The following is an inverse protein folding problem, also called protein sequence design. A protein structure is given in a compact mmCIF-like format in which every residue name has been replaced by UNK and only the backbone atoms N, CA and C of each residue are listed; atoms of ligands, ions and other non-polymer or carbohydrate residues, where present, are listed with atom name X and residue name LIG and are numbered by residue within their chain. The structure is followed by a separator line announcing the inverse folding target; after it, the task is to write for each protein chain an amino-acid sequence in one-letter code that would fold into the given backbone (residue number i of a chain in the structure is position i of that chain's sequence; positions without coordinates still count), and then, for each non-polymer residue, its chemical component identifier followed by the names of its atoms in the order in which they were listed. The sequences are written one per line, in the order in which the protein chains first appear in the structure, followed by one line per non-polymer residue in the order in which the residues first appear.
data_IF_395171265063
#
_entry.id   IF_395171265063
#
_cell.length_a   1.000
_cell.length_b   1.000
_cell.length_c   1.000
_cell.angle_alpha   90.00
_cell.angle_beta   90.00
_cell.angle_gamma   90.00
#
_symmetry.space_group_name_H-M   'P 1'
#
loop_
_entity.id
_entity.type
_entity.pdbx_description
1 polymer ?
#
# COMPACT_ATOMS: atom_id res chain seq x y z
N UNK A 1 23.90 -10.67 13.97
CA UNK A 1 24.04 -9.85 12.99
C UNK A 1 23.66 -10.36 11.23
N UNK A 2 22.94 -10.05 10.55
CA UNK A 2 22.77 -10.22 9.13
C UNK A 2 24.01 -9.70 7.97
N UNK A 3 24.36 -10.58 7.44
CA UNK A 3 25.56 -10.67 6.39
C UNK A 3 25.02 -9.71 5.05
N UNK A 4 25.64 -8.51 5.84
CA UNK A 4 25.58 -6.94 4.82
C UNK A 4 25.99 -7.32 3.19
N UNK A 5 27.44 -8.21 3.44
CA UNK A 5 28.19 -8.52 1.84
C UNK A 5 27.15 -9.18 0.88
N UNK A 6 26.69 -9.78 1.65
CA UNK A 6 25.72 -11.12 0.77
C UNK A 6 24.53 -10.37 0.60
N UNK A 7 23.80 -9.44 0.99
CA UNK A 7 22.43 -8.89 1.10
C UNK A 7 22.69 -8.05 -0.15
N UNK A 8 23.93 -7.11 0.32
CA UNK A 8 24.50 -6.02 -0.86
C UNK A 8 24.85 -6.71 -2.51
N UNK A 9 25.43 -8.20 -2.51
CA UNK A 9 25.35 -8.89 -3.26
C UNK A 9 24.50 -9.08 -4.14
N UNK A 10 23.30 -9.88 -3.51
CA UNK A 10 21.86 -10.21 -3.89
C UNK A 10 21.44 -9.09 -4.53
N UNK A 11 21.44 -7.55 -3.90
CA UNK A 11 20.85 -6.41 -4.71
C UNK A 11 22.09 -6.30 -5.79
N UNK A 12 22.94 -5.88 -6.69
CA UNK A 12 23.74 -6.23 -7.45
C UNK A 12 23.68 -6.69 -8.61
N UNK A 13 23.36 -7.95 -8.21
CA UNK A 13 22.59 -9.21 -8.95
C UNK A 13 21.02 -8.77 -9.51
N UNK A 14 20.33 -8.60 -8.96
CA UNK A 14 19.01 -7.89 -9.14
C UNK A 14 19.92 -6.41 -10.00
N UNK A 15 20.63 -5.49 -9.87
CA UNK A 15 20.57 -4.68 -10.61
C UNK A 15 21.34 -4.81 -11.99
N UNK A 16 22.26 -5.79 -12.04
CA UNK A 16 22.95 -6.26 -13.04
C UNK A 16 21.73 -6.95 -13.90
N UNK A 17 20.92 -7.79 -13.36
CA UNK A 17 19.46 -8.18 -14.31
C UNK A 17 18.42 -7.49 -14.72
N UNK A 18 18.51 -6.23 -14.10
CA UNK A 18 17.79 -4.95 -14.78
C UNK A 18 18.43 -3.91 -15.59
N UNK A 19 19.73 -3.97 -15.64
CA UNK A 19 20.63 -2.91 -16.21
C UNK A 19 20.57 -2.59 -18.00
N UNK A 20 21.19 -1.60 -18.44
CA UNK A 20 20.47 -0.87 -19.88
C UNK A 20 20.73 -2.00 -20.93
N UNK A 21 21.46 -2.60 -20.62
CA UNK A 21 21.83 -4.15 -21.45
C UNK A 21 20.78 -4.97 -21.97
N UNK A 22 20.12 -4.95 -20.90
CA UNK A 22 19.01 -6.14 -20.38
C UNK A 22 18.04 -5.80 -21.47
N UNK A 23 17.02 -6.58 -22.47
CA UNK A 23 16.08 -5.99 -22.72
C UNK A 23 15.23 -5.64 -21.79
N UNK A 24 14.11 -4.93 -21.89
CA UNK A 24 13.10 -3.95 -21.04
C UNK A 24 11.78 -5.45 -20.87
N UNK A 25 11.43 -6.43 -21.88
CA UNK A 25 10.90 -7.49 -21.45
C UNK A 25 11.63 -8.44 -20.71
N UNK A 26 12.75 -8.52 -20.33
CA UNK A 26 13.73 -9.72 -19.57
C UNK A 26 14.09 -8.80 -18.30
N UNK A 27 13.77 -7.29 -18.17
CA UNK A 27 14.50 -7.05 -16.52
C UNK A 27 13.25 -7.05 -15.59
N UNK A 28 13.70 -7.83 -14.96
CA UNK A 28 12.44 -7.37 -13.87
C UNK A 28 12.08 -6.61 -13.16
N UNK A 29 12.78 -5.32 -12.65
CA UNK A 29 12.40 -4.05 -12.27
C UNK A 29 11.45 -3.63 -13.41
N UNK A 30 11.58 -3.32 -14.83
CA UNK A 30 10.71 -2.69 -15.96
C UNK A 30 9.45 -3.48 -15.78
N UNK A 31 9.73 -4.85 -15.95
CA UNK A 31 8.75 -5.90 -16.22
C UNK A 31 7.72 -5.54 -14.95
N UNK A 32 7.97 -5.60 -13.91
CA UNK A 32 7.38 -5.52 -12.51
C UNK A 32 6.71 -4.32 -12.68
N UNK A 33 7.28 -2.89 -13.11
CA UNK A 33 6.64 -1.81 -12.81
C UNK A 33 5.91 -1.00 -14.22
N UNK A 34 6.01 -1.52 -15.07
CA UNK A 34 4.84 -1.91 -16.48
C UNK A 34 3.87 -2.62 -15.62
N UNK A 35 3.66 -4.31 -15.31
CA UNK A 35 2.73 -4.67 -15.07
C UNK A 35 1.75 -3.67 -13.80
N UNK A 36 2.47 -3.01 -12.88
CA UNK A 36 1.61 -2.80 -11.88
C UNK A 36 1.24 -0.83 -12.30
N UNK A 37 1.54 -0.05 -13.38
CA UNK A 37 1.42 0.86 -13.72
C UNK A 37 0.31 0.59 -14.77
N UNK A 38 0.39 -0.38 -15.65
CA UNK A 38 -0.36 -1.02 -16.63
C UNK A 38 -2.03 -1.56 -16.08
N UNK A 39 -1.96 -2.43 -14.68
CA UNK A 39 -3.00 -2.58 -13.87
C UNK A 39 -3.46 -1.66 -13.47
N UNK A 40 -3.21 -0.55 -12.61
CA UNK A 40 -3.57 0.56 -12.33
C UNK A 40 -4.04 1.50 -12.83
N UNK A 41 -3.70 1.28 -14.24
CA UNK A 41 -4.57 2.53 -15.75
C UNK A 41 -5.45 1.72 -15.82
N UNK A 42 -6.02 0.35 -15.66
CA UNK A 42 -6.65 -0.53 -16.10
C UNK A 42 -8.27 -0.33 -14.69
N UNK A 43 -7.55 0.18 -13.88
CA UNK A 43 -8.47 0.10 -12.49
C UNK A 43 -8.21 -0.70 -11.52
N UNK A 44 -6.88 -1.46 -11.84
CA UNK A 44 -6.46 -1.89 -10.75
C UNK A 44 -5.29 -2.09 -10.05
N UNK A 45 -5.35 -0.61 -9.17
CA UNK A 45 -4.15 0.40 -8.62
C UNK A 45 -3.88 0.16 -7.25
N UNK A 46 -4.83 -1.28 -6.15
CA UNK A 46 -5.02 -1.83 -4.84
C UNK A 46 -4.18 -2.85 -4.63
N UNK A 47 -2.93 -2.82 -4.42
CA UNK A 47 -1.36 -3.72 -4.38
C UNK A 47 -1.57 -4.04 -2.73
N UNK A 48 -2.40 -5.36 -2.65
CA UNK A 48 -2.44 -6.28 -1.38
C UNK A 48 -1.22 -7.04 -1.32
N UNK A 49 -0.48 -6.83 -0.18
CA UNK A 49 0.75 -7.75 -0.09
C UNK A 49 0.35 -8.71 1.01
N UNK A 50 0.99 -9.99 0.57
CA UNK A 50 0.70 -11.73 1.49
C UNK A 50 2.42 -12.01 1.68
N UNK A 51 2.36 -11.86 2.42
CA UNK A 51 4.14 -12.66 3.01
C UNK A 51 3.67 -13.99 3.94
N UNK A 52 5.24 -14.89 3.80
CA UNK A 52 5.23 -15.38 4.73
C UNK A 52 5.50 -14.86 5.88
N UNK A 53 5.72 -15.43 7.53
CA UNK A 53 5.52 -14.59 8.61
C UNK A 53 6.88 -13.96 8.55
N UNK A 54 8.13 -14.28 8.29
CA UNK A 54 9.38 -14.08 9.03
C UNK A 54 9.53 -12.94 7.50
N UNK A 55 8.45 -12.01 6.36
CA UNK A 55 8.94 -11.31 5.61
C UNK A 55 7.87 -10.02 5.79
N UNK A 56 7.05 -10.65 7.09
CA UNK A 56 5.71 -9.82 7.01
C UNK A 56 6.07 -7.85 7.75
N UNK A 57 7.41 -7.46 7.83
CA UNK A 57 8.03 -6.59 7.75
C UNK A 57 8.24 -5.43 6.41
N UNK A 58 8.58 -6.47 5.67
CA UNK A 58 9.27 -5.84 4.68
C UNK A 58 7.92 -5.16 3.61
N UNK A 59 6.51 -5.50 3.25
CA UNK A 59 6.32 -4.53 2.73
C UNK A 59 5.80 -3.20 3.67
N UNK A 60 6.06 -2.70 4.77
CA UNK A 60 6.23 -1.44 5.31
C UNK A 60 7.22 -0.31 4.70
N UNK A 61 8.25 -0.83 4.22
CA UNK A 61 9.25 0.03 3.65
C UNK A 61 8.68 0.13 2.21
N UNK A 62 8.20 -1.05 1.20
CA UNK A 62 7.64 -0.87 0.18
C UNK A 62 6.11 0.07 -0.13
N UNK A 63 5.26 0.14 0.59
CA UNK A 63 4.38 0.75 1.28
C UNK A 63 5.03 2.39 0.78
N UNK A 64 5.75 2.96 1.58
CA UNK A 64 6.48 4.22 1.65
C UNK A 64 6.73 4.36 0.75
N UNK A 65 7.47 3.61 -0.21
CA UNK A 65 8.64 3.47 -1.67
C UNK A 65 7.56 4.03 -2.72
N UNK A 66 6.67 3.05 -3.04
CA UNK A 66 5.36 3.24 -3.30
C UNK A 66 4.25 4.05 -3.21
N UNK A 67 3.42 4.67 -2.17
CA UNK A 67 2.65 5.88 -1.79
C UNK A 67 3.50 6.52 -1.91
N UNK A 68 4.56 7.58 -1.50
CA UNK A 68 5.66 8.42 -1.81
C UNK A 68 5.35 8.76 -3.57
N UNK A 69 5.89 7.86 -4.12
CA UNK A 69 6.31 8.22 -5.68
C UNK A 69 5.38 8.11 -6.57
N UNK A 70 4.34 7.33 -5.99
CA UNK A 70 3.26 7.15 -7.17
C UNK A 70 1.98 8.25 -6.48
N UNK A 71 1.64 8.41 -5.73
CA UNK A 71 0.18 9.08 -5.34
C UNK A 71 0.80 10.49 -5.85
N UNK A 72 0.21 10.46 -6.95
CA UNK A 72 0.68 12.50 -7.37
C UNK A 72 -0.88 12.68 -8.85
N UNK A 73 -1.05 14.03 -9.07
CA UNK A 73 -2.03 14.76 -9.65
C UNK A 73 -3.04 13.46 -9.90
N UNK A 74 -3.42 12.63 -8.84
CA UNK A 74 -5.03 12.20 -8.54
C UNK A 74 -4.85 10.57 -9.03
N UNK A 75 -3.90 10.53 -9.33
CA UNK A 75 -3.00 9.00 -9.79
C UNK A 75 -1.98 8.10 -8.67
N UNK A 76 -1.78 6.91 -9.15
CA UNK A 76 -1.17 6.46 -7.75
C UNK A 76 -1.55 5.00 -7.42
N UNK A 77 -0.74 4.05 -6.75
CA UNK A 77 -0.42 3.31 -6.35
C UNK A 77 -0.93 3.07 -4.81
N UNK A 78 -2.27 2.26 -4.71
CA UNK A 78 -2.35 2.43 -3.39
C UNK A 78 -1.88 0.72 -2.78
N UNK A 79 -0.78 0.50 -1.66
CA UNK A 79 -0.07 -0.33 -1.36
C UNK A 79 -1.24 -0.54 0.16
N UNK A 80 -1.40 -1.91 0.29
CA UNK A 80 -2.30 -1.79 1.45
C UNK A 80 -1.21 -3.68 2.10
N UNK A 81 -1.10 -3.09 3.25
CA UNK A 81 -0.13 -3.90 4.28
C UNK A 81 -0.70 -4.29 5.27
N UNK A 82 -0.51 -5.30 5.88
CA UNK A 82 -1.01 -5.98 7.40
C UNK A 82 -2.38 -6.28 6.77
N UNK A 83 -2.79 -6.77 5.73
CA UNK A 83 -4.48 -7.31 5.69
C UNK A 83 -4.29 -8.58 5.65
N UNK A 84 -5.21 -9.18 6.29
CA UNK A 84 -4.92 -10.72 6.50
C UNK A 84 -5.83 -11.17 5.29
N UNK A 85 -5.08 -12.32 4.72
CA UNK A 85 -5.88 -12.80 3.33
C UNK A 85 -7.02 -13.88 3.57
N UNK A 86 -8.07 -13.27 2.99
CA UNK A 86 -9.14 -13.32 3.15
C UNK A 86 -9.82 -14.58 1.87
N UNK A 87 -11.11 -15.17 1.74
CA UNK A 87 -11.65 -15.25 0.30
C UNK A 87 -11.98 -14.80 -0.76
N UNK A 88 -11.79 -15.21 -1.84
CA UNK A 88 -11.91 -13.89 -3.31
C UNK A 88 -12.66 -12.85 -3.13
N UNK A 89 -14.37 -13.45 -2.77
CA UNK A 89 -15.61 -13.07 -2.41
C UNK A 89 -15.29 -11.71 -1.54
N UNK A 90 -14.34 -11.56 -0.83
CA UNK A 90 -14.49 -10.50 0.10
C UNK A 90 -13.23 -8.86 -0.28
N UNK A 91 -13.01 -9.40 -1.71
CA UNK A 91 -11.73 -8.37 -2.36
C UNK A 91 -12.76 -7.91 -3.73
N UNK A 92 -12.71 -6.44 -4.22
CA UNK A 92 -12.78 -5.54 -5.29
C UNK A 92 -12.51 -6.46 -6.45
N UNK A 93 -12.91 -6.13 -7.58
CA UNK A 93 -12.18 -5.66 -8.88
C UNK A 93 -10.69 -5.14 -9.08
N UNK A 94 -10.83 -3.80 -8.18
CA UNK A 94 -9.79 -3.07 -8.03
C UNK A 94 -8.57 -4.15 -7.44
N UNK A 95 -8.38 -5.22 -7.24
CA UNK A 95 -7.22 -5.82 -6.28
C UNK A 95 -6.22 -6.40 -7.40
N UNK A 96 -4.90 -6.27 -6.63
CA UNK A 96 -3.86 -6.83 -7.30
C UNK A 96 -2.96 -7.34 -6.04
N UNK A 97 -2.43 -8.57 -5.99
CA UNK A 97 -1.87 -9.52 -5.16
C UNK A 97 -0.23 -9.40 -5.12
N UNK A 98 0.40 -9.04 -4.56
CA UNK A 98 1.95 -9.33 -4.14
C UNK A 98 2.31 -9.95 -3.10
N UNK A 99 2.63 -11.45 -3.47
CA UNK A 99 3.36 -12.76 -2.61
C UNK A 99 4.64 -12.50 -2.29
N UNK A 100 4.77 -12.42 -1.56
CA UNK A 100 6.44 -12.53 -0.84
C UNK A 100 6.89 -13.73 0.03
N UNK A 101 7.11 -14.95 -0.85
CA UNK A 101 7.25 -16.11 -0.56
C UNK A 101 8.87 -16.32 -0.01
N UNK A 102 9.02 -17.30 0.68
CA UNK A 102 9.72 -17.86 1.92
C UNK A 102 10.29 -19.08 1.72
N UNK A 103 10.80 -19.79 0.57
CA UNK A 103 11.10 -21.33 0.61
C UNK A 103 11.31 -22.00 2.11
N UNK A 104 10.47 -23.03 2.07
CA UNK A 104 10.43 -23.17 3.63
C UNK A 104 10.29 -23.03 4.54
N UNK A 105 9.83 -21.98 4.65
CA UNK A 105 8.42 -21.47 6.33
C UNK A 105 7.44 -22.40 6.23
N UNK A 106 6.88 -23.35 5.75
CA UNK A 106 5.67 -24.20 5.76
C UNK A 106 4.37 -23.23 6.25
N UNK A 107 4.35 -22.47 6.12
CA UNK A 107 2.56 -21.24 5.79
C UNK A 107 2.48 -22.03 3.97
N UNK A 108 1.46 -22.66 3.45
CA UNK A 108 0.90 -22.80 2.27
C UNK A 108 -0.28 -21.56 2.58
N UNK A 109 0.26 -20.59 1.47
CA UNK A 109 0.28 -19.78 0.55
C UNK A 109 -0.82 -19.80 -0.36
N UNK A 110 0.29 -21.39 -1.44
CA UNK A 110 -0.43 -21.82 -2.46
C UNK A 110 -1.93 -22.08 -3.09
N UNK A 111 -2.91 -22.59 -2.04
CA UNK A 111 -3.98 -22.71 -1.99
C UNK A 111 -4.74 -21.24 -2.57
N UNK A 112 -4.27 -20.82 -1.12
CA UNK A 112 -5.71 -19.07 -1.39
C UNK A 112 -5.26 -18.47 -2.32
N UNK A 113 -3.74 -18.13 -2.86
CA UNK A 113 -3.55 -17.52 -3.81
C UNK A 113 -3.73 -18.04 -5.64
N UNK A 114 -4.19 -19.07 -5.59
CA UNK A 114 -4.68 -19.81 -6.45
C UNK A 114 -6.05 -19.29 -6.49
N UNK A 115 -7.02 -19.83 -5.81
CA UNK A 115 -8.21 -19.28 -5.66
C UNK A 115 -8.13 -17.29 -5.92
N UNK A 116 -7.47 -16.81 -5.14
CA UNK A 116 -7.78 -15.12 -6.02
C UNK A 116 -7.77 -15.30 -7.43
N UNK A 117 -6.69 -15.85 -7.84
CA UNK A 117 -6.27 -15.73 -8.95
C UNK A 117 -7.96 -16.67 -9.98
N UNK A 118 -8.29 -17.83 -9.46
CA UNK A 118 -9.20 -18.30 -10.13
C UNK A 118 -10.39 -17.36 -10.11
N UNK A 119 -10.64 -16.55 -9.15
CA UNK A 119 -11.18 -15.59 -9.25
C UNK A 119 -11.14 -14.21 -10.09
N UNK A 120 -9.99 -14.53 -11.00
CA UNK A 120 -9.85 -13.15 -11.58
C UNK A 120 -8.72 -12.27 -11.23
N UNK A 121 -8.30 -12.26 -10.07
CA UNK A 121 -7.57 -11.23 -9.56
C UNK A 121 -6.11 -11.44 -9.69
N UNK A 122 -5.17 -10.35 -10.37
CA UNK A 122 -3.66 -10.46 -10.40
C UNK A 122 -3.03 -11.21 -9.68
N UNK A 123 -2.18 -11.96 -9.83
CA UNK A 123 -1.55 -12.34 -8.43
C UNK A 123 0.40 -12.62 -8.94
N UNK A 124 0.85 -11.68 -8.42
CA UNK A 124 2.36 -11.33 -8.86
C UNK A 124 3.07 -12.26 -7.65
N UNK A 125 4.03 -13.35 -7.93
CA UNK A 125 4.61 -14.22 -6.81
C UNK A 125 6.13 -13.77 -6.96
N UNK A 126 6.81 -13.44 -5.72
CA UNK A 126 8.24 -13.24 -5.60
C UNK A 126 8.48 -14.24 -4.63
N UNK A 127 9.56 -15.32 -5.01
CA UNK A 127 9.92 -16.14 -4.43
C UNK A 127 11.43 -16.16 -3.93
N UNK A 128 11.96 -16.54 -2.77
CA UNK A 128 12.95 -15.92 -2.03
C UNK A 128 13.19 -17.42 -1.57
N UNK A 129 14.60 -17.54 -1.56
CA UNK A 129 15.06 -18.85 -1.09
C UNK A 129 16.09 -18.69 -0.11
N UNK A 130 15.83 -17.55 0.68
CA UNK A 130 16.34 -17.08 2.04
C UNK A 130 16.27 -15.26 2.36
N UNK A 131 16.50 -14.94 2.98
CA UNK A 131 16.11 -13.59 3.80
C UNK A 131 17.24 -12.77 2.96
N UNK A 132 18.24 -13.26 2.53
CA UNK A 132 19.28 -12.35 1.97
C UNK A 132 18.73 -11.80 0.58
N UNK A 133 17.86 -12.37 -0.14
CA UNK A 133 17.64 -12.29 -1.19
C UNK A 133 16.58 -11.11 -1.28
N UNK A 134 15.82 -10.39 -0.07
CA UNK A 134 15.54 -9.17 -0.14
C UNK A 134 16.55 -8.02 -0.11
N UNK A 135 17.90 -7.71 -0.66
CA UNK A 135 18.69 -7.45 -1.31
C UNK A 135 18.57 -6.75 -2.45
N UNK A 136 17.99 -8.08 -3.53
CA UNK A 136 17.63 -8.16 -4.82
C UNK A 136 15.70 -7.74 -4.99
N UNK A 137 14.75 -7.98 -3.78
CA UNK A 137 13.76 -7.17 -4.02
C UNK A 137 14.01 -6.17 -3.76
N UNK A 138 14.68 -5.67 -2.86
CA UNK A 138 14.51 -3.47 -2.67
C UNK A 138 14.83 -3.33 -4.00
N UNK A 139 16.10 -3.83 -4.62
CA UNK A 139 16.56 -3.07 -6.02
C UNK A 139 15.14 -3.18 -7.19
N UNK A 140 15.01 -4.36 -7.08
CA UNK A 140 13.80 -4.18 -8.02
C UNK A 140 12.47 -3.36 -7.88
N UNK A 141 12.05 -3.15 -6.46
CA UNK A 141 10.78 -2.79 -6.15
C UNK A 141 11.58 -0.98 -6.44
N UNK A 142 12.38 -0.92 -5.99
CA UNK A 142 12.94 0.76 -6.21
C UNK A 142 12.59 0.76 -8.00
N UNK A 143 13.27 0.08 -9.14
CA UNK A 143 13.32 0.65 -9.70
C UNK A 143 11.60 0.09 -10.28
N UNK A 144 10.82 -0.75 -10.27
CA UNK A 144 9.72 -0.90 -10.76
C UNK A 144 8.55 0.35 -10.24
N UNK A 145 8.66 1.17 -9.33
CA UNK A 145 8.00 2.00 -8.79
C UNK A 145 8.77 3.08 -10.00
N UNK A 146 9.56 3.48 -9.93
CA UNK A 146 10.28 4.19 -11.06
C UNK A 146 9.37 4.30 -11.95
N UNK A 147 9.31 2.83 -12.59
CA UNK A 147 8.94 2.51 -14.00
C UNK A 147 7.49 2.61 -14.36
N UNK A 148 6.61 1.78 -13.06
CA UNK A 148 5.50 2.21 -12.94
C UNK A 148 5.08 3.95 -13.10
N UNK A 149 5.76 4.68 -11.92
CA UNK A 149 5.93 6.32 -12.49
C UNK A 149 5.75 6.58 -14.01
N UNK A 150 6.68 6.15 -14.59
CA UNK A 150 6.88 6.72 -15.93
C UNK A 150 5.09 6.33 -16.75
N UNK A 151 4.95 4.97 -16.50
CA UNK A 151 3.57 4.76 -17.49
C UNK A 151 2.51 5.04 -16.64
N UNK A 152 2.12 5.85 -15.53
CA UNK A 152 1.14 6.85 -14.74
C UNK A 152 1.95 8.19 -15.18
N UNK A 153 2.50 8.45 -15.89
CA UNK A 153 2.87 9.87 -16.71
C UNK A 153 2.82 11.17 -15.14
N UNK A 154 3.69 10.24 -14.29
CA UNK A 154 3.77 11.28 -13.23
C UNK A 154 5.33 11.10 -12.96
N UNK A 155 6.48 11.92 -11.89
CA UNK A 155 7.44 12.07 -11.41
C UNK A 155 7.57 11.31 -10.94
N UNK A 156 7.81 10.19 -10.01
CA UNK A 156 7.86 9.64 -8.86
C UNK A 156 9.27 9.85 -7.79
N UNK A 157 10.44 10.99 -8.35
CA UNK A 157 11.12 11.42 -7.45
C UNK A 157 11.16 13.08 -6.78
N UNK A 158 9.75 13.52 -7.54
CA UNK A 158 9.20 14.81 -6.57
C UNK A 158 8.44 14.58 -5.35
N UNK A 159 8.01 15.38 -4.88
CA UNK A 159 7.37 15.50 -3.65
C UNK A 159 6.40 16.79 -3.68
N UNK A 160 5.63 17.08 -4.48
CA UNK A 160 4.47 18.17 -4.62
C UNK A 160 3.73 18.48 -3.71
N UNK A 161 3.26 17.92 -2.62
CA UNK A 161 1.94 18.11 -1.84
C UNK A 161 2.81 18.26 -0.26
N UNK A 162 3.89 18.19 -0.33
CA UNK A 162 4.71 18.75 0.96
C UNK A 162 4.80 19.85 1.67
N UNK A 163 4.25 20.80 0.27
CA UNK A 163 4.48 22.36 0.29
C UNK A 163 3.07 22.91 1.09
N UNK A 164 2.11 22.33 0.00
CA UNK A 164 0.15 21.99 0.77
C UNK A 164 0.78 22.06 2.39
N UNK A 165 0.97 21.23 2.74
CA UNK A 165 1.00 20.95 4.33
C UNK A 165 1.33 21.76 5.47
N UNK A 166 2.63 22.17 4.60
CA UNK A 166 3.45 23.33 5.52
C UNK A 166 2.74 24.17 5.36
N UNK A 167 1.71 25.31 4.46
CA UNK A 167 1.05 25.70 4.16
C UNK A 167 -0.18 26.05 5.08
N UNK A 168 -0.70 24.91 5.31
CA UNK A 168 -2.09 24.76 6.02
C UNK A 168 -1.23 24.50 7.48
N UNK A 169 -0.36 23.77 7.81
CA UNK A 169 0.18 23.88 9.07
C UNK A 169 0.16 25.03 9.80
N UNK A 170 1.30 26.01 9.01
CA UNK A 170 1.78 27.27 9.45
C UNK A 170 -0.12 28.33 9.85
N UNK A 171 -0.72 27.69 8.42
CA UNK A 171 -1.86 28.77 9.07
C UNK A 171 -3.03 28.45 9.81
N UNK A 172 -3.03 27.06 10.42
CA UNK A 172 -3.60 26.61 11.57
C UNK A 172 -2.70 27.37 12.71
N UNK A 173 -1.11 26.87 12.63
CA UNK A 173 -0.41 27.36 13.82
C UNK A 173 -0.51 29.53 14.38
N UNK A 174 -0.92 30.06 13.12
CA UNK A 174 -1.38 31.34 12.88
C UNK A 174 -2.76 31.96 13.46
N UNK A 175 -3.71 31.14 12.99
CA UNK A 175 -5.24 31.15 13.24
C UNK A 175 -5.81 30.72 14.64
N UNK A 176 -5.09 29.99 15.05
CA UNK A 176 -5.46 28.75 16.12
C UNK A 176 -6.44 27.67 15.37
N UNK A 177 -6.86 26.69 16.18
CA UNK A 177 -7.28 25.52 15.79
C UNK A 177 -9.00 26.61 15.99
N UNK A 178 -9.11 26.35 15.22
CA UNK A 178 -11.24 26.94 14.82
C UNK A 178 -11.46 25.33 15.50
N UNK A 179 -12.51 25.43 16.52
CA UNK A 179 -13.34 24.18 16.98
C UNK A 179 -14.53 23.79 15.62
N UNK A 180 -14.31 24.19 14.41
CA UNK A 180 -14.93 23.88 13.55
C UNK A 180 -14.60 22.73 11.85
N UNK A 181 -15.03 21.75 11.83
CA UNK A 181 -14.46 20.67 11.49
C UNK A 181 -14.15 21.69 10.03
N UNK A 182 -13.28 21.15 9.07
CA UNK A 182 -12.84 21.62 7.93
C UNK A 182 -13.70 21.40 6.87
N UNK A 183 -14.41 22.41 5.92
CA UNK A 183 -15.50 21.83 4.92
C UNK A 183 -14.94 20.07 4.35
N UNK A 184 -16.49 19.73 4.20
CA UNK A 184 -16.17 18.03 4.02
C UNK A 184 -15.88 16.98 5.09
N UNK A 185 -15.05 17.39 6.02
CA UNK A 185 -14.81 16.64 7.23
C UNK A 185 -15.70 16.84 8.36
N UNK A 186 -16.20 14.96 8.33
CA UNK A 186 -16.89 14.56 9.38
C UNK A 186 -16.76 14.74 10.71
N UNK A 187 -16.50 15.14 11.37
CA UNK A 187 -16.22 14.92 13.14
C UNK A 187 -17.23 14.26 13.80
N UNK A 188 -17.22 12.89 14.61
CA UNK A 188 -17.86 12.42 15.41
C UNK A 188 -17.34 12.30 16.85
N UNK A 189 -18.01 13.13 17.70
CA UNK A 189 -17.74 13.18 19.17
C UNK A 189 -18.62 11.62 19.71
N UNK A 190 -17.80 10.42 20.37
CA UNK A 190 -18.59 9.62 20.83
C UNK A 190 -18.02 8.87 21.72
N UNK A 191 -19.02 8.83 22.91
CA UNK A 191 -18.52 8.18 24.10
C UNK A 191 -19.10 6.45 24.62
N UNK A 192 -20.13 6.40 23.94
CA UNK A 192 -20.93 5.15 23.63
C UNK A 192 -20.41 4.26 22.64
N UNK A 193 -20.33 2.89 22.99
CA UNK A 193 -20.44 1.83 21.57
C UNK A 193 -21.22 1.81 20.64
N UNK A 194 -22.25 2.20 21.50
CA UNK A 194 -23.59 2.35 20.13
C UNK A 194 -23.94 3.39 19.41
N UNK A 195 -23.05 4.60 20.28
CA UNK A 195 -23.33 5.48 19.28
C UNK A 195 -22.05 5.99 18.05
N UNK A 196 -20.65 5.37 18.66
CA UNK A 196 -19.91 5.10 17.63
C UNK A 196 -20.35 4.07 16.24
N UNK A 197 -20.44 2.85 16.75
CA UNK A 197 -21.17 2.01 15.88
C UNK A 197 -21.92 2.57 14.68
N UNK A 198 -23.12 3.63 15.11
CA UNK A 198 -23.92 4.28 14.20
C UNK A 198 -23.18 5.18 13.77
N UNK A 199 -22.49 6.15 13.72
CA UNK A 199 -21.46 6.90 13.20
C UNK A 199 -20.88 6.20 12.02
N UNK A 200 -20.32 4.97 12.64
CA UNK A 200 -19.60 4.23 11.64
C UNK A 200 -19.71 3.57 10.42
N UNK A 201 -21.49 3.04 10.79
CA UNK A 201 -22.30 2.68 9.77
C UNK A 201 -22.85 3.48 8.55
N UNK A 202 -23.11 4.90 9.34
CA UNK A 202 -23.24 6.11 8.59
C UNK A 202 -22.31 6.64 7.52
N UNK A 203 -21.16 6.37 7.73
CA UNK A 203 -19.75 6.78 6.77
C UNK A 203 -19.50 5.65 5.88
N UNK A 204 -19.87 4.15 6.58
CA UNK A 204 -18.95 3.09 5.69
C UNK A 204 -20.50 3.22 4.70
N UNK A 205 -21.73 3.33 4.88
CA UNK A 205 -22.99 3.40 3.92
C UNK A 205 -23.05 4.10 2.95
N UNK A 206 -21.60 5.23 2.89
CA UNK A 206 -21.23 6.01 1.30
C UNK A 206 -20.00 5.48 0.83
N UNK A 207 -19.40 4.32 1.03
CA UNK A 207 -18.72 3.22 0.56
C UNK A 207 -18.97 2.96 -1.12
N UNK A 208 -18.14 2.96 -1.87
CA UNK A 208 -18.19 2.65 -3.46
C UNK A 208 -17.56 1.70 -3.96
N UNK A 209 -18.17 0.88 -4.59
CA UNK A 209 -16.99 -0.35 -5.37
C UNK A 209 -15.38 0.71 -6.00
N UNK A 210 -14.21 -0.09 -5.82
CA UNK A 210 -12.90 0.90 -6.23
C UNK A 210 -13.05 1.77 -5.12
N UNK A 211 -13.66 2.39 -4.45
CA UNK A 211 -13.25 3.30 -3.10
C UNK A 211 -11.74 2.32 -2.39
N UNK A 212 -11.21 3.11 -1.36
CA UNK A 212 -10.03 2.62 -0.47
C UNK A 212 -10.27 3.43 0.77
N UNK A 213 -10.41 2.78 1.73
CA UNK A 213 -10.64 3.43 3.39
C UNK A 213 -9.20 3.47 4.09
N UNK A 214 -8.67 4.47 4.65
CA UNK A 214 -7.79 5.02 4.95
C UNK A 214 -7.93 5.78 6.96
N UNK A 215 -7.38 4.02 7.14
CA UNK A 215 -7.78 3.76 8.80
C UNK A 215 -6.05 4.64 9.41
N UNK A 216 -6.40 5.79 9.99
CA UNK A 216 -5.32 6.73 10.80
C UNK A 216 -5.30 6.27 12.35
N UNK A 217 -4.99 5.27 13.64
CA UNK A 217 -5.43 5.24 14.45
C UNK A 217 -4.08 6.24 15.68
N UNK A 218 -4.77 6.94 16.09
CA UNK A 218 -3.89 7.73 17.29
C UNK A 218 -3.70 7.46 18.38
N UNK A 219 -3.43 6.14 18.29
CA UNK A 219 -3.53 5.28 19.22
C UNK A 219 -2.11 4.56 19.64
N UNK A 220 -1.06 4.08 21.16
CA UNK A 220 -0.25 3.60 20.84
C UNK A 220 -0.30 1.88 20.71
N UNK A 221 1.38 1.93 19.60
CA UNK A 221 1.02 0.74 19.10
C UNK A 221 1.65 0.02 19.70
N UNK A 222 0.75 -1.44 19.65
CA UNK A 222 0.52 -2.88 19.90
C UNK A 222 -0.60 -2.49 20.87
N UNK A 223 -1.52 -1.91 21.29
CA UNK A 223 -2.86 -1.94 22.05
C UNK A 223 -3.99 -2.45 21.48
N UNK A 224 -3.64 -2.21 20.08
CA UNK A 224 -4.94 -2.46 19.23
C UNK A 224 -4.43 -3.41 17.90
N UNK A 225 -4.82 -4.68 17.33
CA UNK A 225 -4.43 -5.03 16.50
C UNK A 225 -5.77 -4.74 14.94
N UNK A 226 -4.71 -3.92 14.48
CA UNK A 226 -5.09 -2.71 12.89
C UNK A 226 -5.59 -3.95 12.00
N UNK A 227 -5.19 -5.03 12.17
CA UNK A 227 -4.86 -5.46 10.85
C UNK A 227 -6.25 -6.92 11.00
N UNK A 228 -7.15 -6.67 12.21
CA UNK A 228 -8.39 -7.07 13.04
C UNK A 228 -9.65 -6.33 11.95
N UNK A 229 -9.58 -4.95 12.47
CA UNK A 229 -10.10 -3.41 12.33
C UNK A 229 -10.57 -3.38 10.57
N UNK A 230 -9.25 -3.89 10.14
CA UNK A 230 -8.94 -3.19 8.61
C UNK A 230 -9.81 -4.76 7.94
N UNK A 231 -9.22 -6.47 8.11
CA UNK A 231 -10.04 -7.24 8.01
C UNK A 231 -12.17 -7.23 8.36
N UNK A 232 -12.54 -6.69 9.31
CA UNK A 232 -13.56 -6.41 9.61
C UNK A 232 -14.25 -5.16 8.35
N UNK A 233 -13.50 -4.28 8.31
CA UNK A 233 -13.79 -3.18 7.30
C UNK A 233 -13.86 -3.76 5.71
N UNK A 234 -12.90 -4.65 5.56
CA UNK A 234 -12.70 -4.84 4.12
C UNK A 234 -13.90 -5.71 3.85
N UNK A 235 -14.23 -6.97 5.03
CA UNK A 235 -15.31 -7.94 4.58
C UNK A 235 -16.85 -7.49 4.29
N UNK A 236 -16.94 -6.11 5.06
CA UNK A 236 -18.48 -5.62 4.96
C UNK A 236 -18.89 -4.45 3.67
N UNK A 237 -17.53 -3.81 3.40
CA UNK A 237 -17.38 -2.84 1.98
C UNK A 237 -16.48 -3.32 1.11
N UNK A 238 -15.92 -4.58 0.82
CA UNK A 238 -15.08 -5.33 -0.21
C UNK A 238 -13.97 -3.89 -0.50
N UNK A 239 -13.91 -2.97 0.11
CA UNK A 239 -13.11 -1.76 -0.26
C UNK A 239 -11.71 -2.20 0.26
N UNK A 240 -10.53 -1.78 -0.82
CA UNK A 240 -9.00 -1.69 -0.16
C UNK A 240 -9.01 -0.89 1.63
N UNK A 241 -8.50 -1.33 2.56
CA UNK A 241 -8.49 -0.32 3.66
C UNK A 241 -6.43 -0.38 3.84
N UNK A 242 -6.26 0.66 4.15
CA UNK A 242 -5.04 1.10 4.35
C UNK A 242 -4.98 1.52 5.72
N UNK A 243 -4.08 0.67 6.75
CA UNK A 243 -4.02 1.18 8.13
C UNK A 243 -2.56 1.26 8.86
N UNK A 244 -2.38 2.70 9.06
CA UNK A 244 -1.34 2.86 10.21
C UNK A 244 -1.46 3.33 11.33
N UNK A 245 -0.77 3.67 12.05
CA UNK A 245 -0.53 4.26 13.73
C UNK A 245 0.05 5.49 13.45
N UNK A 246 -0.50 7.06 13.50
CA UNK A 246 -0.22 8.25 13.06
C UNK A 246 0.60 8.68 14.64
N UNK A 247 1.83 9.62 14.10
CA UNK A 247 1.81 10.73 12.70
C UNK A 247 2.21 10.04 11.84
N UNK A 248 2.73 8.78 11.60
CA UNK A 248 3.77 7.93 10.86
C UNK A 248 3.05 8.19 9.39
N UNK A 249 2.16 8.01 9.33
CA UNK A 249 1.26 8.17 7.52
C UNK A 249 1.61 9.74 7.34
N UNK A 250 1.97 11.06 7.80
CA UNK A 250 2.34 12.08 7.34
C UNK A 250 3.61 12.45 6.61
N UNK A 251 4.70 11.37 6.58
CA UNK A 251 5.97 11.07 5.97
C UNK A 251 6.26 10.04 5.15
N UNK A 252 5.03 9.11 5.60
CA UNK A 252 5.47 7.74 4.70
C UNK A 252 3.88 7.60 3.65
N UNK A 253 2.67 7.73 3.60
CA UNK A 253 1.63 7.45 2.66
C UNK A 253 1.16 8.63 2.46
N UNK A 254 1.51 10.06 2.73
CA UNK A 254 1.13 11.19 3.25
C UNK A 254 0.71 11.94 0.87
N UNK A 255 1.47 11.81 0.78
CA UNK A 255 1.42 11.69 -0.71
C UNK A 255 0.14 11.03 -1.38
N UNK A 256 0.05 9.88 -0.97
CA UNK A 256 -1.25 8.89 -1.70
C UNK A 256 -2.27 9.21 -0.94
N UNK A 257 -2.24 9.71 0.20
CA UNK A 257 -3.67 10.39 0.94
C UNK A 257 -4.19 11.59 0.41
N UNK A 258 -2.99 12.21 -0.35
CA UNK A 258 -3.42 13.74 -0.54
C UNK A 258 -3.22 14.10 -2.21
N UNK A 259 -2.37 13.74 -3.00
CA UNK A 259 -2.51 13.42 -3.91
C UNK A 259 -2.41 12.19 -5.69
N UNK A 260 -2.71 11.01 -4.34
CA UNK A 260 -2.83 9.60 -5.22
C UNK A 260 -4.75 9.85 -5.32
N UNK A 261 -5.01 8.53 -5.67
CA UNK A 261 -6.87 8.54 -6.46
C UNK A 261 -7.20 9.08 -6.26
N UNK A 262 -8.46 9.50 -6.51
CA UNK A 262 -9.14 10.44 -5.91
C UNK A 262 -10.60 9.45 -5.12
N UNK A 263 -10.09 8.11 -4.55
CA UNK A 263 -10.95 7.26 -4.14
C UNK A 263 -10.66 7.05 -2.45
N UNK A 264 -10.20 7.54 -2.31
CA UNK A 264 -10.16 7.63 -0.50
C UNK A 264 -10.90 8.27 -0.30
N UNK A 265 -11.52 7.14 1.25
CA UNK A 265 -12.30 7.58 2.26
C UNK A 265 -11.83 7.70 3.43
#
# INVERSE_FOLDING_TARGET
GADLAALLERGRAMAAACGPAVPAAESPGLVLGAALGELALAGRDKVTFVTSPSLASFPDWIEQLVAESTGKHGRGIVPVVGERLGGPDVYGADRVFAALLLDGEGVDLAAPLAALEAAGHPVLRFRLGDRLDLGGEIFRWELATAAAGAVLGINPFDQPDVQLAKELAARVMKEGVRGEAPDGMTVVEASGAAEIARALDAWLAAARPGDYLGLQAYLPMGEVDLSLVQAALRDRTHCAVTAGFGPRFLHSTGQLHKGGPGSCR
#
